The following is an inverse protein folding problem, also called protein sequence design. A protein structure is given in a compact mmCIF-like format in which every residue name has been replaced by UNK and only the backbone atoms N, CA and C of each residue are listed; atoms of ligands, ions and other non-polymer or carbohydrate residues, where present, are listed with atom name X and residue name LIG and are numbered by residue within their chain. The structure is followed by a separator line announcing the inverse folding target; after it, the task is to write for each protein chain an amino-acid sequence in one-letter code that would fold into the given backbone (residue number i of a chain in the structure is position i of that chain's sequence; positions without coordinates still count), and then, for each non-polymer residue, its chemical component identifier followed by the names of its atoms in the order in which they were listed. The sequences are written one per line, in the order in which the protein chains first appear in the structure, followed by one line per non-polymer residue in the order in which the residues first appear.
data_IF_854498134053
#
_entry.id   IF_854498134053
#
_cell.length_a   1.000
_cell.length_b   1.000
_cell.length_c   1.000
_cell.angle_alpha   90.00
_cell.angle_beta   90.00
_cell.angle_gamma   90.00
#
_symmetry.space_group_name_H-M   'P 1'
#
loop_
_entity.id
_entity.type
_entity.pdbx_description
1 polymer ?
#
# COMPACT_ATOMS: atom_id res chain seq x y z
N UNK A 1 13.82 -12.79 -37.70
CA UNK A 1 13.82 -11.35 -36.52
C UNK A 1 13.17 -10.40 -36.84
N UNK A 2 11.83 -10.45 -36.68
CA UNK A 2 10.99 -8.81 -36.23
C UNK A 2 11.46 -7.88 -35.08
N UNK A 3 12.15 -6.69 -35.80
CA UNK A 3 12.48 -5.76 -34.79
C UNK A 3 11.39 -5.16 -34.47
N UNK A 4 10.76 -5.30 -33.53
CA UNK A 4 9.78 -4.61 -32.95
C UNK A 4 10.15 -2.47 -32.63
N UNK A 5 9.90 -1.94 -33.56
CA UNK A 5 10.27 -0.50 -33.61
C UNK A 5 9.97 0.08 -32.05
N UNK A 6 10.87 0.68 -31.68
CA UNK A 6 10.94 1.09 -29.68
C UNK A 6 9.96 1.94 -30.41
N UNK A 7 9.51 2.91 -31.17
CA UNK A 7 8.21 3.79 -31.31
C UNK A 7 6.95 3.32 -30.92
N UNK A 8 6.61 1.60 -31.35
CA UNK A 8 5.60 0.96 -30.84
C UNK A 8 5.36 0.71 -29.29
N UNK A 9 6.38 0.51 -28.54
CA UNK A 9 6.43 0.01 -27.55
C UNK A 9 6.14 1.55 -26.59
N UNK A 10 6.67 2.98 -27.27
CA UNK A 10 6.43 4.09 -26.74
C UNK A 10 5.17 4.43 -26.88
N UNK A 11 4.28 4.08 -27.83
CA UNK A 11 3.01 4.02 -28.31
C UNK A 11 2.03 2.97 -27.00
N UNK A 12 2.32 1.99 -27.19
CA UNK A 12 1.31 0.77 -26.11
C UNK A 12 1.57 1.17 -24.45
N UNK A 13 2.82 1.57 -24.05
CA UNK A 13 3.11 2.64 -23.18
C UNK A 13 1.83 3.58 -22.73
N UNK A 14 2.45 4.74 -23.86
CA UNK A 14 1.20 5.79 -23.96
C UNK A 14 -0.48 5.67 -23.89
N UNK A 15 -0.96 4.51 -24.92
CA UNK A 15 -2.22 3.73 -24.29
C UNK A 15 -2.44 3.30 -23.22
N UNK A 16 -1.90 2.75 -22.79
CA UNK A 16 -1.65 1.75 -21.01
C UNK A 16 -1.84 3.36 -20.32
N UNK A 17 -1.42 3.78 -20.67
CA UNK A 17 -1.22 5.37 -19.53
C UNK A 17 -2.60 6.36 -19.48
N UNK A 18 -3.03 6.11 -20.72
CA UNK A 18 -4.54 6.91 -21.15
C UNK A 18 -5.60 5.98 -20.14
N UNK A 19 -5.67 4.73 -20.67
CA UNK A 19 -6.86 3.91 -20.45
C UNK A 19 -6.76 3.39 -19.07
N UNK A 20 -5.56 3.26 -18.48
CA UNK A 20 -5.61 2.80 -17.37
C UNK A 20 -5.03 3.73 -16.14
N UNK A 21 -6.21 4.06 -14.86
CA UNK A 21 -6.17 5.15 -14.14
C UNK A 21 -5.05 5.06 -12.99
N UNK A 22 -4.40 3.29 -12.66
CA UNK A 22 -3.81 3.80 -11.74
C UNK A 22 -2.33 3.80 -11.74
N UNK A 23 -2.29 3.74 -12.93
CA UNK A 23 -1.04 4.09 -13.62
C UNK A 23 -0.21 5.72 -13.62
N UNK A 24 -1.68 6.30 -13.89
CA UNK A 24 -1.35 7.49 -13.67
C UNK A 24 -1.32 8.55 -12.60
N UNK A 25 -1.28 7.88 -11.87
CA UNK A 25 -1.31 8.27 -10.21
C UNK A 25 -0.13 8.06 -9.79
N UNK A 26 0.92 6.99 -10.35
CA UNK A 26 2.46 6.82 -9.77
C UNK A 26 3.20 7.81 -9.95
N UNK A 27 2.79 8.43 -11.26
CA UNK A 27 3.63 9.67 -11.95
C UNK A 27 3.05 11.21 -11.70
N UNK A 28 2.22 11.17 -11.50
CA UNK A 28 1.51 12.63 -10.81
C UNK A 28 0.71 12.91 -9.64
N UNK A 29 1.46 12.57 -9.11
CA UNK A 29 0.28 12.57 -7.84
C UNK A 29 -0.49 13.94 -7.36
N UNK A 30 -1.58 14.35 -7.96
CA UNK A 30 -1.83 15.45 -8.02
C UNK A 30 -3.54 15.87 -9.02
N UNK A 31 -3.82 15.07 -9.91
CA UNK A 31 -4.87 15.10 -10.37
C UNK A 31 -6.10 14.01 -10.04
N UNK A 32 -6.64 14.62 -9.53
CA UNK A 32 -8.24 13.80 -8.75
C UNK A 32 -9.17 13.85 -10.48
N UNK A 33 -9.74 12.96 -10.33
CA UNK A 33 -10.56 12.41 -11.70
C UNK A 33 -12.10 13.60 -11.20
N UNK A 34 -12.82 13.67 -12.30
CA UNK A 34 -13.71 14.68 -12.28
C UNK A 34 -14.99 14.71 -11.37
N UNK A 35 -15.53 15.59 -10.83
CA UNK A 35 -16.21 15.35 -9.98
C UNK A 35 -17.45 14.83 -9.63
N UNK A 36 -18.40 14.15 -10.56
CA UNK A 36 -19.80 13.80 -10.71
C UNK A 36 -19.91 12.85 -9.93
N UNK A 37 -19.22 12.05 -9.15
CA UNK A 37 -19.76 10.77 -8.90
C UNK A 37 -19.70 10.72 -6.80
N UNK A 38 -19.44 12.15 -6.72
CA UNK A 38 -19.53 12.74 -4.85
C UNK A 38 -20.84 13.02 -4.26
N UNK A 39 -22.05 12.69 -5.31
CA UNK A 39 -23.33 13.27 -4.79
C UNK A 39 -23.99 11.90 -3.60
N UNK A 40 -23.21 11.58 -2.32
CA UNK A 40 -23.47 10.79 -1.65
C UNK A 40 -22.63 10.30 -0.53
N UNK A 41 -22.17 11.36 0.09
CA UNK A 41 -21.21 11.36 0.99
C UNK A 41 -22.02 12.40 2.07
N UNK A 42 -23.05 12.36 2.23
CA UNK A 42 -24.26 12.68 3.60
C UNK A 42 -24.20 11.41 4.50
N UNK A 43 -23.01 11.01 4.82
CA UNK A 43 -23.37 9.24 5.86
C UNK A 43 -22.90 9.55 7.05
N UNK A 44 -23.35 10.70 8.07
CA UNK A 44 -22.99 10.61 9.32
C UNK A 44 -20.85 10.05 9.70
N UNK A 45 -20.65 11.44 9.58
CA UNK A 45 -19.87 11.67 10.86
C UNK A 45 -19.38 10.90 11.76
N UNK A 46 -19.02 9.59 12.59
CA UNK A 46 -18.61 9.28 13.77
C UNK A 46 -18.36 7.99 13.56
N UNK A 47 -16.84 7.65 13.11
CA UNK A 47 -16.13 6.87 13.63
C UNK A 47 -14.70 6.58 13.25
N UNK A 48 -14.64 8.04 14.00
CA UNK A 48 -12.64 8.61 13.45
C UNK A 48 -11.48 7.43 13.47
N UNK A 49 -11.79 6.68 14.73
CA UNK A 49 -10.62 5.97 15.64
C UNK A 49 -10.74 4.83 14.23
N UNK A 50 -11.95 4.21 13.82
CA UNK A 50 -11.51 2.96 13.13
C UNK A 50 -11.30 3.15 11.92
N UNK A 51 -11.68 4.66 11.32
CA UNK A 51 -10.98 4.35 9.98
C UNK A 51 -9.86 5.36 9.90
N UNK A 52 -9.15 5.97 11.29
CA UNK A 52 -7.40 6.40 11.50
C UNK A 52 -7.18 4.78 11.37
N UNK A 53 -7.19 3.74 12.14
CA UNK A 53 -6.83 2.45 12.37
C UNK A 53 -6.82 1.68 10.83
N UNK A 54 -7.61 1.48 9.94
CA UNK A 54 -7.44 1.29 8.75
C UNK A 54 -6.49 2.24 7.80
N UNK A 55 -6.59 3.12 7.97
CA UNK A 55 -5.13 4.02 7.33
C UNK A 55 -3.58 3.80 8.21
N UNK A 56 -3.64 3.73 9.28
CA UNK A 56 -2.41 2.76 10.03
C UNK A 56 -2.06 1.95 9.52
N UNK A 57 -2.82 0.41 9.22
CA UNK A 57 -2.34 -0.85 8.83
C UNK A 57 -2.38 -0.61 7.53
N UNK A 58 -3.04 0.15 6.09
CA UNK A 58 -2.66 0.42 5.02
C UNK A 58 -1.15 0.93 5.17
N UNK A 59 -0.62 2.11 5.71
CA UNK A 59 0.87 2.75 5.58
C UNK A 59 1.75 2.28 5.88
N UNK A 60 1.54 1.03 7.14
CA UNK A 60 2.40 0.17 7.84
C UNK A 60 2.59 -1.13 6.58
N UNK A 61 1.74 -1.64 5.80
CA UNK A 61 1.52 -2.16 4.86
C UNK A 61 2.39 -1.93 3.82
N UNK A 62 2.27 -0.57 3.25
CA UNK A 62 2.95 0.09 2.72
C UNK A 62 4.81 0.10 3.08
N UNK A 63 4.57 0.21 4.27
CA UNK A 63 6.44 0.89 4.44
C UNK A 63 6.50 -0.51 4.65
N UNK A 64 5.71 -1.81 5.07
CA UNK A 64 6.43 -3.21 4.64
C UNK A 64 7.03 -3.96 3.04
N UNK A 65 5.86 -3.25 1.87
CA UNK A 65 6.21 -3.92 0.89
C UNK A 65 7.41 -2.65 0.81
N UNK A 66 8.08 -1.37 0.67
CA UNK A 66 8.76 -0.71 0.33
C UNK A 66 10.36 -1.40 0.86
N UNK A 67 10.33 -1.77 2.22
CA UNK A 67 11.77 -2.07 2.81
C UNK A 67 12.02 -3.24 2.21
N UNK A 68 10.47 -4.80 2.11
CA UNK A 68 10.80 -6.16 1.30
C UNK A 68 11.70 -5.39 -0.04
N UNK A 69 11.10 -4.77 -0.79
CA UNK A 69 11.99 -4.30 -2.20
C UNK A 69 13.40 -3.87 -1.76
N UNK A 70 13.39 -2.39 -0.97
CA UNK A 70 14.87 -2.47 -0.51
C UNK A 70 15.72 -3.15 -0.01
N UNK A 71 15.40 -4.20 0.81
CA UNK A 71 16.36 -5.34 1.17
C UNK A 71 16.41 -6.24 -0.32
N UNK A 72 15.57 -6.37 -1.08
CA UNK A 72 15.79 -7.18 -2.43
C UNK A 72 16.89 -6.35 -3.44
N UNK A 73 16.63 -5.28 -3.54
CA UNK A 73 17.43 -4.76 -4.56
C UNK A 73 19.02 -4.46 -4.02
N UNK A 74 19.08 -4.43 -2.33
CA UNK A 74 20.44 -4.44 -1.85
C UNK A 74 20.88 -5.99 -2.13
N UNK A 75 20.51 -7.18 -1.95
CA UNK A 75 20.43 -8.35 -2.12
C UNK A 75 21.31 -8.78 -3.46
N UNK A 76 20.46 -7.89 -4.41
CA UNK A 76 20.87 -8.05 -5.51
C UNK A 76 21.89 -7.30 -6.51
N UNK A 77 22.45 -6.02 -5.36
CA UNK A 77 23.72 -5.36 -5.47
C UNK A 77 24.62 -6.28 -4.53
N UNK A 78 25.01 -6.95 -3.55
CA UNK A 78 25.55 -7.71 -2.96
C UNK A 78 25.81 -8.87 -4.01
N UNK A 79 25.45 -8.95 -4.61
CA UNK A 79 25.73 -10.60 -5.66
C UNK A 79 26.08 -9.58 -7.02
N UNK A 80 25.71 -8.64 -7.43
CA UNK A 80 26.21 -8.32 -8.58
C UNK A 80 27.28 -7.18 -8.19
N UNK A 81 28.28 -7.13 -7.08
CA UNK A 81 29.47 -6.10 -7.01
C UNK A 81 29.98 -5.20 -7.96
N UNK A 82 30.46 -5.55 -9.13
CA UNK A 82 30.91 -5.02 -10.57
C UNK A 82 30.26 -4.15 -10.67
N UNK A 83 28.82 -3.89 -10.40
CA UNK A 83 27.85 -2.56 -10.76
C UNK A 83 28.56 -1.37 -9.85
N UNK A 84 29.43 -1.27 -8.84
CA UNK A 84 29.67 -0.13 -8.23
C UNK A 84 31.00 -0.77 -7.58
N UNK A 85 32.04 0.29 -7.67
CA UNK A 85 32.88 0.65 -7.07
C UNK A 85 33.63 0.13 -5.97
N UNK A 86 34.43 -0.71 -5.22
CA UNK A 86 34.80 -1.00 -4.19
C UNK A 86 34.43 -0.89 -2.85
N UNK A 87 34.61 0.73 -2.79
CA UNK A 87 34.12 1.47 -1.52
C UNK A 87 32.94 1.83 -1.32
N UNK A 88 31.75 1.17 -1.81
CA UNK A 88 30.48 1.48 -2.36
C UNK A 88 29.74 0.22 -2.28
N UNK A 89 30.63 -0.61 -2.76
CA UNK A 89 30.31 -2.42 -2.12
C UNK A 89 30.65 -2.81 -1.01
N UNK A 90 31.58 -2.10 -0.08
CA UNK A 90 32.20 -2.54 1.36
C UNK A 90 31.25 -1.93 1.92
N UNK A 91 30.03 -0.67 1.59
CA UNK A 91 28.96 -0.49 2.52
C UNK A 91 27.61 -1.33 2.66
N UNK A 92 27.03 -1.85 1.35
CA UNK A 92 26.29 -3.10 1.33
C UNK A 92 25.73 -3.98 2.76
N UNK A 93 26.91 -4.77 2.86
CA UNK A 93 26.61 -4.89 4.18
C UNK A 93 26.07 -4.57 5.26
N UNK A 94 26.07 -3.23 5.59
CA UNK A 94 25.57 -2.82 6.58
C UNK A 94 24.21 -1.98 6.03
N UNK A 95 24.35 -1.15 5.49
CA UNK A 95 23.21 -0.81 4.15
C UNK A 95 22.09 -2.39 4.43
N UNK A 96 22.52 -3.21 3.98
CA UNK A 96 21.52 -4.37 4.01
C UNK A 96 21.00 -4.85 5.45
N UNK A 97 21.77 -4.78 6.58
CA UNK A 97 21.62 -5.44 7.82
C UNK A 97 20.63 -4.39 8.77
N UNK A 98 21.47 -3.06 8.27
CA UNK A 98 20.21 -2.13 8.68
C UNK A 98 18.73 -1.97 8.31
N UNK A 99 18.87 -1.96 6.75
CA UNK A 99 17.60 -2.55 6.27
C UNK A 99 16.58 -4.04 6.14
N UNK A 100 17.00 -4.63 7.28
CA UNK A 100 16.68 -5.71 7.88
C UNK A 100 16.10 -5.58 8.94
N UNK A 101 16.57 -4.73 9.89
CA UNK A 101 16.36 -4.24 11.38
C UNK A 101 14.93 -3.66 10.77
N UNK A 102 15.22 -2.56 10.06
CA UNK A 102 14.24 -1.61 9.67
C UNK A 102 13.11 -2.36 9.70
N UNK A 103 12.85 -3.67 8.49
CA UNK A 103 11.88 -4.69 8.07
C UNK A 103 10.87 -5.41 9.63
N UNK A 104 12.13 -6.06 10.24
CA UNK A 104 11.85 -6.15 11.28
C UNK A 104 10.65 -5.76 12.19
N UNK A 105 11.22 -4.25 13.01
CA UNK A 105 10.61 -3.33 13.17
C UNK A 105 9.22 -3.03 12.79
N UNK A 106 9.14 -2.36 11.95
CA UNK A 106 8.31 -2.51 10.83
C UNK A 106 6.87 -3.56 10.63
N UNK A 107 7.32 -4.76 10.57
CA UNK A 107 6.74 -5.86 10.35
C UNK A 107 6.42 -6.37 12.10
N UNK A 108 6.37 -6.22 13.03
CA UNK A 108 6.05 -6.37 14.70
C UNK A 108 5.08 -5.04 14.41
N UNK A 109 4.84 -3.99 14.13
CA UNK A 109 4.46 -2.80 13.86
C UNK A 109 3.00 -3.19 13.25
N UNK A 110 3.10 -3.58 12.16
CA UNK A 110 2.01 -4.10 10.81
C UNK A 110 1.66 -5.26 11.51
N UNK A 111 1.88 -6.55 12.12
CA UNK A 111 1.10 -7.24 12.81
C UNK A 111 -0.11 -6.97 14.02
N UNK A 112 0.80 -5.88 14.30
CA UNK A 112 0.17 -5.66 16.21
C UNK A 112 -1.33 -4.56 15.67
N UNK A 113 -0.97 -3.82 14.44
CA UNK A 113 -2.02 -2.58 13.93
C UNK A 113 -3.06 -3.63 13.45
N UNK A 114 -2.59 -4.99 12.67
CA UNK A 114 -3.92 -5.80 11.94
C UNK A 114 -4.57 -6.45 12.75
N UNK A 115 -3.84 -6.74 13.65
CA UNK A 115 -4.52 -7.65 15.31
C UNK A 115 -5.83 -6.61 16.07
N UNK A 116 -5.08 -5.37 15.91
CA UNK A 116 -6.39 -4.19 16.66
C UNK A 116 -7.37 -3.56 15.48
N UNK A 117 -7.16 -4.12 14.59
CA UNK A 117 -7.88 -3.98 13.36
C UNK A 117 -8.92 -4.74 13.20
N UNK A 118 -8.53 -6.12 13.32
CA UNK A 118 -9.72 -7.25 13.47
C UNK A 118 -10.14 -6.95 14.30
N UNK A 119 -9.91 -6.95 15.36
CA UNK A 119 -10.68 -6.94 16.54
C UNK A 119 -11.51 -5.80 16.90
N UNK A 120 -11.19 -4.87 16.47
CA UNK A 120 -12.10 -3.59 16.53
C UNK A 120 -12.95 -3.37 15.18
N UNK A 121 -13.08 -4.51 14.03
CA UNK A 121 -13.62 -4.66 13.01
C UNK A 121 -14.80 -5.70 13.11
N UNK A 122 -14.13 -6.72 14.08
CA UNK A 122 -15.16 -7.78 14.92
C UNK A 122 -16.38 -6.84 15.32
N UNK A 123 -16.11 -6.00 16.57
CA UNK A 123 -16.63 -5.80 17.50
C UNK A 123 -17.63 -5.16 16.94
N UNK A 124 -17.17 -4.36 15.95
CA UNK A 124 -17.95 -3.23 14.61
C UNK A 124 -19.20 -4.11 14.60
N UNK A 125 -18.99 -5.08 13.72
CA UNK A 125 -19.83 -6.31 13.07
C UNK A 125 -21.05 -7.48 14.18
N UNK A 126 -20.33 -7.45 15.45
CA UNK A 126 -21.19 -8.33 16.43
C UNK A 126 -22.09 -6.88 16.83
N UNK A 127 -21.46 -5.59 16.91
CA UNK A 127 -22.84 -4.42 17.51
C UNK A 127 -23.49 -3.95 16.35
N UNK A 128 -23.37 -4.39 15.25
CA UNK A 128 -23.97 -3.95 13.67
C UNK A 128 -25.32 -5.17 13.82
N UNK A 129 -25.02 -6.49 14.25
CA UNK A 129 -25.69 -7.28 14.26
C UNK A 129 -26.63 -7.43 15.27
N UNK A 130 -26.60 -7.00 16.61
CA UNK A 130 -27.13 -6.92 17.67
C UNK A 130 -28.37 -5.61 17.27
N UNK A 131 -27.65 -4.19 16.82
CA UNK A 131 -28.80 -3.51 16.67
C UNK A 131 -29.57 -3.93 15.89
N UNK A 132 -29.69 -4.99 14.69
CA UNK A 132 -30.60 -4.76 13.75
C UNK A 132 -31.68 -6.08 14.42
N UNK A 133 -31.16 -6.93 15.17
CA UNK A 133 -31.90 -7.98 15.62
C UNK A 133 -33.31 -6.90 16.76
N UNK A 134 -32.69 -6.01 17.19
CA UNK A 134 -33.55 -5.25 18.41
C UNK A 134 -34.12 -4.10 17.98
N UNK A 135 -33.66 -3.98 16.28
CA UNK A 135 -34.53 -2.80 15.67
C UNK A 135 -35.37 -3.67 14.38
N UNK A 136 -35.84 -5.39 14.64
CA UNK A 136 -36.33 -6.09 14.05
C UNK A 136 -37.72 -6.66 15.30
N UNK A 137 -37.41 -6.53 16.41
CA UNK A 137 -38.39 -7.10 17.63
C UNK A 137 -39.09 -5.81 18.14
N UNK A 138 -39.04 -4.51 17.91
CA UNK A 138 -39.15 -3.18 18.41
C UNK A 138 -40.62 -3.12 17.39
N UNK A 139 -40.55 -4.17 15.95
CA UNK A 139 -41.30 -3.64 14.73
C UNK A 139 -42.51 -4.62 14.92
N UNK A 140 -42.43 -5.73 15.84
CA UNK A 140 -43.64 -6.89 15.84
C UNK A 140 -44.29 -6.43 17.13
#
# INVERSE_FOLDING_TARGET
MQRIPIVLIVAIILVAFYYYPPLRNLIFPGQKPTPELTQNQNSKEKDDGFDKLGVELYTAGIKLDNLRGKIALLKMAQENRDWFKPEESAQLPGLLAKAEEEFKQAEAEYEKTKTQYAQENVRKLIKEAMAKKDGEQSKK
#
